data_IF_946269537804
#
_entry.id   IF_946269537804
#
_cell.length_a   1.000
_cell.length_b   1.000
_cell.length_c   1.000
_cell.angle_alpha   90.00
_cell.angle_beta   90.00
_cell.angle_gamma   90.00
#
_symmetry.space_group_name_H-M   'P 1'
#
loop_
_entity.id
_entity.type
_entity.pdbx_description
1 polymer ?
#
# COMPACT_ATOMS: atom_id res chain seq x y z
N UNK A 1 -25.18 18.04 -6.71
CA UNK A 1 -25.80 16.64 -7.85
C UNK A 1 -26.16 15.62 -6.66
N UNK A 2 -27.48 14.78 -6.74
CA UNK A 2 -27.33 13.97 -6.10
C UNK A 2 -27.65 12.28 -7.05
N UNK A 3 -27.67 11.48 -6.13
CA UNK A 3 -27.39 9.85 -6.19
C UNK A 3 -28.67 9.55 -5.27
N UNK A 4 -29.51 8.24 -5.76
CA UNK A 4 -30.22 7.74 -5.53
C UNK A 4 -30.27 6.18 -5.26
N UNK A 5 -29.49 5.57 -4.13
CA UNK A 5 -29.13 4.02 -4.49
C UNK A 5 -29.47 3.18 -2.93
N UNK A 6 -29.47 2.23 -2.73
CA UNK A 6 -29.50 1.24 -1.43
C UNK A 6 -28.60 1.86 -0.50
N UNK A 7 -29.18 1.93 0.40
CA UNK A 7 -28.12 2.77 2.12
C UNK A 7 -26.99 1.49 2.22
N UNK A 8 -27.14 0.39 1.67
CA UNK A 8 -26.47 -0.48 2.17
C UNK A 8 -24.92 -1.04 1.26
N UNK A 9 -25.14 0.33 0.29
CA UNK A 9 -23.70 0.44 -0.35
C UNK A 9 -22.77 1.75 -0.16
N UNK A 10 -23.04 2.52 0.90
CA UNK A 10 -22.13 3.39 1.47
C UNK A 10 -22.14 2.70 3.09
N UNK A 11 -20.68 3.67 3.42
CA UNK A 11 -20.46 4.09 4.86
C UNK A 11 -20.16 5.43 4.82
N UNK A 12 -20.01 5.51 6.19
CA UNK A 12 -19.69 6.94 6.75
C UNK A 12 -18.81 7.39 6.11
N UNK A 13 -18.21 8.57 6.06
CA UNK A 13 -17.20 9.20 5.80
C UNK A 13 -16.23 9.10 7.60
N UNK A 14 -14.93 8.97 7.64
CA UNK A 14 -14.41 9.42 8.95
C UNK A 14 -14.28 10.91 9.44
N UNK A 15 -14.71 11.14 11.02
CA UNK A 15 -14.67 11.91 11.19
C UNK A 15 -13.84 13.35 10.99
N UNK A 16 -14.05 14.13 10.32
CA UNK A 16 -12.88 15.42 10.32
C UNK A 16 -12.05 15.17 8.41
N UNK A 17 -13.05 14.31 7.98
CA UNK A 17 -12.27 14.37 6.44
C UNK A 17 -12.80 14.86 5.81
N UNK A 18 -12.30 15.71 4.51
CA UNK A 18 -13.26 16.29 3.63
C UNK A 18 -13.36 15.14 2.53
N UNK A 19 -14.67 15.73 1.80
CA UNK A 19 -14.61 14.64 0.27
C UNK A 19 -13.96 13.97 -0.21
N UNK A 20 -12.79 14.32 -0.49
CA UNK A 20 -11.81 13.80 -1.44
C UNK A 20 -10.94 13.55 -0.67
N UNK A 21 -10.83 13.66 0.78
CA UNK A 21 -9.96 12.86 1.99
C UNK A 21 -10.58 10.97 1.92
N UNK A 22 -12.04 11.40 1.88
CA UNK A 22 -13.09 10.62 2.04
C UNK A 22 -13.15 9.45 0.88
N UNK A 23 -13.15 9.51 -0.04
CA UNK A 23 -12.90 9.59 -1.60
C UNK A 23 -11.88 8.62 -1.54
N UNK A 24 -10.74 8.84 -1.38
CA UNK A 24 -9.82 7.64 -1.05
C UNK A 24 -9.44 6.96 -1.01
N UNK A 25 -10.11 6.62 0.49
CA UNK A 25 -10.32 5.63 1.24
C UNK A 25 -10.86 4.67 0.52
N UNK A 26 -12.33 4.32 -0.32
CA UNK A 26 -12.58 3.28 -0.89
C UNK A 26 -12.34 2.39 -1.85
N UNK A 27 -11.14 2.57 -2.31
CA UNK A 27 -10.29 1.94 -3.04
C UNK A 27 -8.79 1.78 -2.31
N UNK A 28 -7.66 2.48 -2.44
CA UNK A 28 -6.35 1.95 -1.92
C UNK A 28 -6.62 1.81 -0.36
N UNK A 29 -6.88 3.16 0.41
CA UNK A 29 -6.97 3.13 1.72
C UNK A 29 -7.95 1.54 2.25
N UNK A 30 -8.93 0.98 1.95
CA UNK A 30 -9.48 -0.29 1.87
C UNK A 30 -8.66 -1.25 1.52
N UNK A 31 -7.97 -1.14 0.32
CA UNK A 31 -7.09 -2.50 -0.04
C UNK A 31 -6.09 -2.75 0.70
N UNK A 32 -5.39 -1.51 1.49
CA UNK A 32 -4.39 -1.47 2.00
C UNK A 32 -4.68 -1.81 3.43
N UNK A 33 -5.65 -1.97 4.15
CA UNK A 33 -6.19 -1.93 5.56
C UNK A 33 -6.74 -3.43 5.35
N UNK A 34 -7.35 -3.83 4.63
CA UNK A 34 -6.98 -5.77 4.15
C UNK A 34 -6.36 -6.42 4.25
N UNK A 35 -4.85 -5.77 3.08
CA UNK A 35 -3.70 -6.43 3.15
C UNK A 35 -3.28 -6.39 4.57
N UNK A 36 -3.01 -5.47 5.07
CA UNK A 36 -2.14 -5.58 6.33
C UNK A 36 -2.91 -6.08 7.55
N UNK A 37 -4.41 -5.36 7.73
CA UNK A 37 -4.75 -5.72 9.16
C UNK A 37 -5.47 -6.57 9.09
N UNK A 38 -6.58 -7.16 7.78
CA UNK A 38 -7.44 -8.13 8.30
C UNK A 38 -6.61 -9.57 7.93
N UNK A 39 -6.06 -9.41 6.78
CA UNK A 39 -5.39 -10.87 6.07
C UNK A 39 -4.22 -11.04 6.77
N UNK A 40 -3.61 -10.04 7.21
CA UNK A 40 -1.58 -9.92 7.43
C UNK A 40 -1.78 -10.42 9.25
N UNK A 41 -2.73 -10.01 9.06
CA UNK A 41 -2.65 -9.52 11.07
C UNK A 41 -1.99 -9.00 11.39
N UNK A 42 -1.47 -7.82 10.84
CA UNK A 42 -0.33 -7.18 11.86
C UNK A 42 -0.31 -6.72 12.70
N UNK A 43 0.73 -6.60 13.62
CA UNK A 43 0.67 -5.93 15.06
C UNK A 43 2.03 -5.08 15.22
N UNK A 44 1.84 -4.66 16.30
CA UNK A 44 2.97 -3.77 16.93
C UNK A 44 4.16 -4.64 17.08
N UNK A 45 5.79 -3.77 16.13
CA UNK A 45 6.80 -4.37 16.32
C UNK A 45 7.04 -5.46 14.98
N UNK A 46 6.29 -5.61 13.95
CA UNK A 46 6.24 -6.23 12.90
C UNK A 46 6.79 -5.19 11.53
N UNK A 47 7.55 -5.93 10.93
CA UNK A 47 7.96 -5.36 9.73
C UNK A 47 6.83 -5.59 8.30
N UNK A 48 6.89 -4.92 7.97
CA UNK A 48 6.42 -4.60 6.82
C UNK A 48 7.38 -3.77 5.24
N UNK A 49 7.53 -4.19 4.30
CA UNK A 49 7.45 -3.87 3.42
C UNK A 49 6.94 -3.50 2.08
N UNK A 50 6.39 -1.76 1.51
CA UNK A 50 5.88 -1.52 0.45
C UNK A 50 6.82 -1.56 -0.36
N UNK A 51 6.11 -1.17 -1.57
CA UNK A 51 6.59 -1.21 -3.16
C UNK A 51 6.38 0.37 -4.27
N UNK A 52 6.73 1.09 -3.85
CA UNK A 52 6.44 1.91 -4.64
C UNK A 52 6.04 3.17 -3.67
N UNK A 53 5.29 4.35 -4.14
CA UNK A 53 4.60 5.61 -3.69
C UNK A 53 3.22 5.85 -4.20
N UNK A 54 2.09 4.46 -4.37
CA UNK A 54 1.09 4.92 -5.21
C UNK A 54 0.04 4.81 -3.75
N UNK A 55 -1.02 5.29 -4.10
CA UNK A 55 -2.06 5.17 -3.26
C UNK A 55 -1.89 4.15 -1.93
N UNK A 56 -2.15 2.75 -2.28
CA UNK A 56 -1.91 1.90 -1.88
C UNK A 56 -0.81 1.44 -0.79
N UNK A 57 0.22 2.01 -1.37
CA UNK A 57 1.76 1.72 -0.70
C UNK A 57 1.58 3.02 0.56
N UNK A 58 1.14 4.04 0.36
CA UNK A 58 1.15 5.13 1.01
C UNK A 58 0.67 5.03 2.30
N UNK A 59 -1.24 4.38 1.83
CA UNK A 59 -1.76 4.19 3.02
C UNK A 59 -1.36 2.77 3.76
N UNK A 60 -0.33 1.73 3.24
CA UNK A 60 0.17 0.97 4.22
C UNK A 60 1.16 1.72 5.03
N UNK A 61 2.01 2.16 4.57
CA UNK A 61 3.09 3.38 5.61
C UNK A 61 1.97 3.75 6.65
N UNK A 62 0.86 4.47 6.16
CA UNK A 62 0.44 5.14 7.20
C UNK A 62 0.05 4.18 7.97
N UNK A 63 -0.73 2.83 7.65
CA UNK A 63 -1.48 2.32 8.67
C UNK A 63 -0.70 1.20 9.44
N UNK A 64 0.80 0.90 8.67
CA UNK A 64 1.60 -0.39 9.55
C UNK A 64 2.12 1.11 10.54
N UNK A 65 2.21 2.06 10.65
CA UNK A 65 2.76 3.42 11.56
C UNK A 65 2.31 3.44 12.27
N UNK A 66 0.47 4.04 12.01
CA UNK A 66 -0.40 3.87 13.49
C UNK A 66 -0.51 2.73 14.34
N UNK A 67 -0.34 1.76 13.38
CA UNK A 67 -0.57 0.19 14.43
C UNK A 67 0.87 0.22 15.20
N UNK A 68 1.46 0.75 14.90
CA UNK A 68 3.22 0.64 15.42
C UNK A 68 4.19 -0.20 14.98
N UNK A 69 4.03 -0.61 13.89
CA UNK A 69 5.16 -1.18 13.25
C UNK A 69 6.00 -0.66 12.58
N UNK A 70 7.03 -1.51 11.67
CA UNK A 70 8.51 -0.53 10.97
C UNK A 70 8.42 -0.56 9.76
N UNK A 71 8.21 0.07 9.20
CA UNK A 71 8.01 0.37 7.67
C UNK A 71 9.26 0.35 6.53
N UNK A 72 9.66 -0.18 5.72
CA UNK A 72 10.58 -0.02 4.41
C UNK A 72 9.84 -0.31 2.81
N UNK A 73 10.92 0.22 2.64
CA UNK A 73 10.08 0.82 1.07
C UNK A 73 10.92 1.01 0.04
N UNK A 74 10.63 0.69 -0.91
CA UNK A 74 10.85 0.75 -2.84
C UNK A 74 10.38 1.61 -3.48
N UNK A 75 11.31 2.67 -3.71
CA UNK A 75 10.78 3.47 -4.84
C UNK A 75 11.61 3.72 -6.11
N UNK A 76 10.88 4.32 -7.23
CA UNK A 76 12.11 4.33 -8.38
C UNK A 76 13.02 5.83 -8.74
N UNK A 77 12.77 6.90 -7.31
CA UNK A 77 12.73 8.39 -7.39
C UNK A 77 13.54 8.68 -6.28
N UNK A 78 14.49 9.20 -5.93
CA UNK A 78 14.88 9.74 -5.14
C UNK A 78 14.47 10.87 -4.11
N UNK A 79 13.84 11.95 -5.19
CA UNK A 79 12.62 12.61 -4.24
C UNK A 79 11.39 11.76 -3.75
N UNK A 80 11.12 10.66 -3.90
CA UNK A 80 10.16 10.07 -3.53
C UNK A 80 10.67 8.87 -2.43
N UNK A 81 12.01 8.80 -2.65
CA UNK A 81 12.69 8.01 -1.10
C UNK A 81 12.66 9.35 0.37
N UNK A 82 13.27 10.24 -0.22
CA UNK A 82 13.29 11.33 1.13
C UNK A 82 11.57 11.59 1.54
N UNK A 83 11.14 11.59 0.71
CA UNK A 83 9.55 11.81 1.16
C UNK A 83 9.28 10.14 2.26
N UNK A 84 9.35 9.38 1.41
CA UNK A 84 9.17 8.11 2.48
C UNK A 84 9.38 8.28 3.99
N UNK A 85 11.30 8.64 4.07
CA UNK A 85 11.68 8.64 5.22
C UNK A 85 11.48 9.70 5.98
N UNK A 86 11.12 10.86 5.23
CA UNK A 86 9.93 12.07 6.07
C UNK A 86 8.78 11.47 6.87
N UNK A 87 7.96 10.22 5.83
CA UNK A 87 7.12 9.97 6.75
C UNK A 87 7.09 8.92 7.68
N UNK A 88 8.10 8.28 8.11
CA UNK A 88 8.83 7.61 9.15
C UNK A 88 9.30 6.04 8.73
N UNK A 89 8.91 5.73 7.36
CA UNK A 89 10.04 4.69 6.51
C UNK A 89 11.69 4.64 7.18
N UNK A 90 11.64 3.41 7.67
CA UNK A 90 13.33 3.19 8.61
C UNK A 90 13.93 2.85 7.55
N UNK A 91 14.08 2.25 6.16
CA UNK A 91 14.94 1.68 5.21
C UNK A 91 14.02 2.35 4.21
N UNK A 92 15.00 2.27 3.08
CA UNK A 92 14.29 2.98 1.64
C UNK A 92 15.45 2.44 0.86
N UNK A 93 14.87 1.71 -0.56
CA UNK A 93 16.07 1.87 -1.37
C UNK A 93 15.27 2.29 -2.62
N UNK A 94 16.34 2.59 -3.76
CA UNK A 94 15.84 2.96 -5.28
C UNK A 94 16.02 1.68 -5.82
N UNK A 95 14.91 0.81 -6.76
CA UNK A 95 14.96 -0.31 -7.46
C UNK A 95 15.63 -0.42 -8.76
N UNK A 96 15.66 1.10 -9.61
CA UNK A 96 15.82 1.17 -10.23
C UNK A 96 17.79 1.16 -10.39
N UNK A 97 18.32 1.80 -9.09
CA UNK A 97 19.89 1.19 -8.78
C UNK A 97 20.22 0.13 -8.08
N UNK A 98 19.56 -0.65 -8.02
CA UNK A 98 19.46 -2.46 -7.44
C UNK A 98 18.64 -3.26 -7.29
N UNK A 99 18.87 -4.04 -8.52
CA UNK A 99 17.69 -5.14 -9.11
C UNK A 99 17.66 -6.22 -7.74
N UNK A 100 18.56 -6.66 -7.09
CA UNK A 100 18.72 -7.50 -6.23
C UNK A 100 17.88 -7.35 -4.85
N UNK A 101 17.21 -6.17 -4.40
CA UNK A 101 17.07 -5.47 -3.83
C UNK A 101 15.92 -6.59 -2.31
N UNK A 102 15.46 -7.37 -3.27
CA UNK A 102 14.89 -8.08 -2.12
C UNK A 102 16.19 -8.93 -0.84
N UNK A 103 17.29 -9.34 -1.28
CA UNK A 103 18.23 -9.42 -0.54
C UNK A 103 18.59 -8.49 0.19
N UNK A 104 18.74 -6.58 -0.14
CA UNK A 104 18.97 -5.67 0.44
C UNK A 104 17.95 -5.48 1.52
N UNK A 105 16.91 -6.02 1.39
CA UNK A 105 15.39 -5.90 2.56
C UNK A 105 15.81 -6.67 3.64
N UNK A 106 16.24 -8.00 2.67
CA UNK A 106 16.88 -9.06 3.93
C UNK A 106 17.80 -8.71 5.07
N UNK A 107 19.22 -8.50 4.16
CA UNK A 107 20.04 -7.87 4.86
C UNK A 107 19.67 -6.95 6.47
N UNK A 108 19.12 -5.58 5.95
CA UNK A 108 18.18 -4.83 6.59
C UNK A 108 17.42 -5.38 8.06
N UNK A 109 17.05 -6.64 8.38
CA UNK A 109 16.42 -7.68 9.18
C UNK A 109 17.37 -8.16 9.51
N UNK A 110 18.77 -8.43 9.79
CA UNK A 110 20.11 -9.55 9.69
C UNK A 110 19.77 -10.81 9.43
N UNK A 111 19.39 -10.81 7.92
CA UNK A 111 18.59 -11.95 7.41
C UNK A 111 17.13 -13.24 8.28
N UNK A 112 17.14 -12.37 8.77
CA UNK A 112 15.44 -12.53 8.59
C UNK A 112 14.35 -12.25 7.82
N UNK A 113 14.13 -11.59 7.34
CA UNK A 113 13.38 -11.44 6.33
C UNK A 113 11.79 -10.21 7.38
N UNK A 114 11.20 -9.53 6.03
CA UNK A 114 10.27 -8.49 6.43
C UNK A 114 8.58 -9.52 7.43
N UNK A 115 8.14 -8.97 8.06
CA UNK A 115 6.48 -10.00 8.15
C UNK A 115 5.39 -10.15 7.31
N UNK A 116 5.41 -8.62 6.66
CA UNK A 116 4.70 -8.36 5.43
C UNK A 116 5.24 -7.90 4.55
N UNK A 117 4.62 -8.30 3.06
CA UNK A 117 4.78 -7.33 1.91
C UNK A 117 3.52 -7.02 1.57
N UNK A 118 3.85 -5.61 0.66
CA UNK A 118 2.25 -5.33 0.24
C UNK A 118 3.13 -4.69 -1.44
N UNK A 119 2.47 -6.19 -1.95
CA UNK A 119 2.84 -6.65 -3.51
C UNK A 119 2.32 -6.06 -4.54
N UNK A 120 2.26 -4.97 -5.01
CA UNK A 120 1.48 -3.80 -5.87
C UNK A 120 2.25 -4.00 -7.22
N UNK A 121 3.54 -4.64 -7.35
CA UNK A 121 3.62 -4.55 -8.60
C UNK A 121 3.51 -5.83 -9.57
N UNK A 122 3.38 -7.07 -9.19
CA UNK A 122 3.01 -8.19 -9.88
C UNK A 122 4.49 -8.71 -9.96
N UNK A 123 3.84 -10.04 -10.97
CA UNK A 123 5.10 -10.70 -11.21
C UNK A 123 6.33 -10.77 -11.83
N UNK A 124 6.88 -8.96 -11.89
CA UNK A 124 8.35 -8.93 -12.40
C UNK A 124 9.00 -8.65 -10.49
N UNK A 125 8.31 -8.92 -9.67
CA UNK A 125 8.72 -7.71 -7.99
C UNK A 125 8.42 -9.11 -7.50
N UNK A 126 7.51 -10.05 -7.68
CA UNK A 126 7.16 -11.11 -6.98
C UNK A 126 8.13 -11.74 -6.39
N UNK A 127 8.92 -12.44 -6.78
CA UNK A 127 10.89 -13.02 -7.01
C UNK A 127 11.25 -12.56 -6.16
N UNK A 128 11.37 -10.70 -6.29
CA UNK A 128 11.80 -10.15 -4.93
C UNK A 128 11.17 -10.30 -3.22
N UNK A 129 10.13 -9.93 -3.73
CA UNK A 129 8.90 -9.98 -2.47
C UNK A 129 8.99 -11.37 -1.61
N UNK A 130 9.18 -12.19 -2.49
CA UNK A 130 9.14 -14.40 -2.26
C UNK A 130 10.95 -14.12 -1.10
N UNK A 131 12.05 -13.32 -2.05
CA UNK A 131 13.24 -13.11 -0.84
C UNK A 131 13.07 -12.75 0.69
N UNK A 132 12.81 -11.50 0.23
CA UNK A 132 12.53 -10.12 1.37
C UNK A 132 11.69 -10.76 2.28
N UNK A 133 10.48 -11.82 2.18
CA UNK A 133 9.91 -12.20 2.80
C UNK A 133 10.27 -13.28 3.81
N UNK A 134 9.88 -12.86 5.55
CA UNK A 134 10.81 -14.52 6.32
C UNK A 134 10.44 -15.42 5.75
N UNK A 135 10.77 -16.29 6.82
CA UNK A 135 9.51 -17.72 6.85
C UNK A 135 8.24 -17.09 7.74
N UNK A 136 7.42 -18.05 7.29
CA UNK A 136 5.92 -17.87 7.55
C UNK A 136 5.61 -16.36 7.48
N UNK A 137 6.01 -15.54 6.48
CA UNK A 137 5.62 -14.62 6.37
C UNK A 137 4.39 -14.15 5.35
N UNK A 138 3.94 -12.94 5.20
CA UNK A 138 2.82 -12.96 4.28
C UNK A 138 2.94 -11.80 3.07
N UNK A 139 2.44 -12.09 1.92
CA UNK A 139 2.33 -11.26 0.80
C UNK A 139 1.02 -11.28 0.46
N UNK A 140 0.92 -9.70 0.78
CA UNK A 140 -0.78 -9.58 -0.35
C UNK A 140 -0.50 -9.01 -1.36
N UNK A 141 -0.50 -10.22 -2.42
CA UNK A 141 -0.88 -9.79 -3.77
C UNK A 141 -2.02 -9.16 -4.28
N UNK A 142 -1.90 -7.64 -4.94
CA UNK A 142 -2.53 -7.14 -5.48
C UNK A 142 -2.61 -6.48 -6.85
N UNK A 143 -0.99 -6.33 -7.24
CA UNK A 143 -0.88 -5.58 -8.37
C UNK A 143 -0.41 -6.40 -9.80
N UNK A 144 -0.99 -5.90 -10.66
CA UNK A 144 -0.46 -6.34 -12.50
C UNK A 144 0.17 -5.59 -13.15
N UNK A 145 0.70 -4.37 -12.42
CA UNK A 145 1.22 -3.24 -12.98
C UNK A 145 2.80 -3.63 -13.79
N UNK A 146 3.53 -4.84 -13.90
CA UNK A 146 4.53 -5.59 -14.36
C UNK A 146 4.08 -6.61 -15.40
N UNK A 147 2.39 -6.99 -15.53
CA UNK A 147 1.67 -8.06 -16.00
C UNK A 147 1.44 -8.79 -15.21
N UNK A 148 0.47 -10.15 -15.21
CA UNK A 148 -0.99 -10.53 -15.41
C UNK A 148 -0.34 -11.87 -15.33
N UNK A 149 1.36 -12.56 -15.42
CA UNK A 149 1.55 -13.72 -15.08
C UNK A 149 2.77 -13.55 -15.49
N UNK A 150 3.41 -14.46 -14.50
CA UNK A 150 4.92 -14.51 -14.50
C UNK A 150 5.26 -15.83 -13.41
N UNK A 151 6.42 -16.14 -13.64
CA UNK A 151 7.79 -16.93 -13.06
C UNK A 151 7.67 -16.83 -11.47
N UNK A 152 7.39 -18.04 -10.82
CA UNK A 152 7.42 -18.28 -9.02
C UNK A 152 8.66 -18.93 -8.55
N UNK A 153 9.54 -18.28 -7.93
CA UNK A 153 10.42 -19.19 -7.14
C UNK A 153 10.26 -20.48 -6.41
N UNK A 154 9.35 -20.77 -6.94
CA UNK A 154 8.32 -22.12 -5.95
C UNK A 154 8.89 -22.74 -4.79
N UNK A 155 11.02 -23.26 -4.95
CA UNK A 155 11.20 -24.01 -4.41
C UNK A 155 11.63 -22.95 -2.64
N UNK A 156 12.54 -21.68 -3.21
CA UNK A 156 12.06 -20.33 -2.41
C UNK A 156 10.59 -20.58 -1.36
N UNK A 157 10.25 -19.93 -2.38
CA UNK A 157 8.67 -20.01 -1.24
C UNK A 157 8.45 -21.60 -0.88
N UNK A 158 8.49 -22.40 -0.85
CA UNK A 158 8.23 -23.65 -0.11
C UNK A 158 9.09 -23.69 1.46
N UNK A 159 10.49 -23.38 1.07
CA UNK A 159 11.41 -23.68 2.21
C UNK A 159 11.04 -22.74 2.86
N UNK A 160 10.36 -21.30 2.65
CA UNK A 160 10.36 -20.10 3.54
C UNK A 160 8.79 -20.36 4.14
N UNK A 161 8.28 -21.41 3.82
CA UNK A 161 6.55 -21.76 4.30
C UNK A 161 5.68 -20.28 4.06
N UNK A 162 5.82 -19.50 2.94
CA UNK A 162 5.26 -18.13 3.51
C UNK A 162 3.55 -18.36 2.89
N UNK A 163 2.98 -17.21 3.01
CA UNK A 163 1.48 -17.54 2.45
C UNK A 163 1.69 -16.05 1.58
N UNK A 164 1.23 -16.20 -0.11
CA UNK A 164 0.61 -15.43 -0.62
C UNK A 164 -0.57 -15.38 -1.00
N UNK A 165 -1.18 -13.99 -0.78
CA UNK A 165 -2.83 -13.93 -1.04
C UNK A 165 -3.14 -12.62 -2.03
N UNK A 166 -4.10 -13.30 -2.62
CA UNK A 166 -4.54 -12.68 -3.72
C UNK A 166 -5.60 -11.61 -3.02
N UNK A 167 -5.80 -10.41 -3.36
CA UNK A 167 -6.66 -9.76 -2.73
C UNK A 167 -7.40 -8.85 -4.03
N UNK A 168 -8.37 -8.29 -3.72
CA UNK A 168 -8.86 -6.98 -4.52
C UNK A 168 -9.85 -6.48 -3.35
N UNK A 169 -9.24 -4.90 -3.21
CA UNK A 169 -10.20 -3.88 -2.23
C UNK A 169 -10.60 -4.72 -1.07
N UNK A 170 -11.87 -4.49 -0.70
CA UNK A 170 -12.31 -5.02 0.34
C UNK A 170 -14.06 -4.90 0.13
N UNK A 171 -14.13 -5.51 1.50
CA UNK A 171 -16.15 -5.38 2.26
C UNK A 171 -16.27 -3.85 2.37
N UNK A 172 -17.52 -3.64 2.57
CA UNK A 172 -18.40 -2.96 3.43
C UNK A 172 -18.00 -2.97 4.99
N UNK A 173 -18.23 -4.41 5.31
CA UNK A 173 -17.67 -4.35 6.90
C UNK A 173 -16.18 -4.13 6.90
N UNK A 174 -15.45 -4.60 6.27
CA UNK A 174 -14.01 -3.80 6.17
C UNK A 174 -13.39 -2.35 6.37
N UNK A 175 -14.35 -1.56 5.45
CA UNK A 175 -14.34 -0.48 5.52
C UNK A 175 -15.12 0.04 6.81
N UNK A 176 -15.73 -0.30 7.56
CA UNK A 176 -16.51 0.18 8.35
C UNK A 176 -15.31 0.10 9.44
N UNK A 177 -14.89 -1.44 10.02
CA UNK A 177 -13.92 -1.28 10.78
C UNK A 177 -12.27 -0.20 10.83
N UNK A 178 -11.94 -0.33 9.14
CA UNK A 178 -11.17 0.52 8.89
C UNK A 178 -11.60 2.24 9.74
N UNK A 179 -12.43 2.19 9.15
CA UNK A 179 -13.20 4.15 9.55
C UNK A 179 -13.74 4.00 11.29
N UNK A 180 -13.68 3.10 11.59
CA UNK A 180 -13.41 2.84 13.18
C UNK A 180 -12.33 3.71 14.50
N UNK A 181 -11.26 2.46 13.12
CA UNK A 181 -9.75 2.81 13.04
C UNK A 181 -9.20 4.29 13.14
N UNK A 182 -9.73 4.81 12.09
CA UNK A 182 -9.33 6.32 11.54
C UNK A 182 -10.23 7.32 12.62
N UNK A 183 -11.15 7.05 13.28
CA UNK A 183 -11.74 8.09 14.22
C UNK A 183 -10.99 7.62 15.41
N UNK A 184 -10.25 6.96 15.83
CA UNK A 184 -9.26 6.73 17.14
C UNK A 184 -8.52 7.13 16.95
N UNK A 185 -7.68 7.71 15.55
CA UNK A 185 -6.57 8.06 15.04
C UNK A 185 -6.66 9.71 14.41
N UNK A 186 -5.25 10.35 14.42
CA UNK A 186 -5.15 11.48 13.56
C UNK A 186 -4.67 11.63 12.50
N UNK A 187 -4.86 10.45 11.28
CA UNK A 187 -4.35 9.89 10.52
C UNK A 187 -4.90 10.78 9.59
N UNK A 188 -4.30 11.72 8.04
CA UNK A 188 -4.92 11.95 7.25
C UNK A 188 -4.29 11.38 5.89
N UNK A 189 -5.24 11.27 4.84
CA UNK A 189 -4.84 10.71 3.47
C UNK A 189 -3.64 11.76 3.25
N UNK A 190 -2.84 11.11 2.11
CA UNK A 190 -1.63 11.91 1.44
C UNK A 190 -2.08 12.35 -0.02
N UNK A 191 -2.97 13.24 -0.04
CA UNK A 191 -3.24 13.74 -1.70
C UNK A 191 -2.48 14.72 -1.66
N UNK A 192 -1.78 14.15 -3.13
CA UNK A 192 -0.93 14.30 -4.10
C UNK A 192 -1.06 16.05 -4.53
N UNK A 193 -2.52 15.53 -5.31
CA UNK A 193 -3.01 17.20 -5.62
C UNK A 193 -4.20 17.43 -6.27
N UNK A 194 -4.77 17.98 -5.99
CA UNK A 194 -6.59 18.20 -6.31
C UNK A 194 -6.61 18.93 -7.71
N UNK A 195 -7.63 18.42 -8.57
CA UNK A 195 -7.99 18.97 -9.72
C UNK A 195 -9.45 19.20 -9.29
N UNK A 196 -10.13 20.69 -9.95
CA UNK A 196 -11.66 20.70 -9.94
C UNK A 196 -12.20 19.30 -11.36
N UNK A 197 -13.29 19.08 -11.11
CA UNK A 197 -14.09 17.74 -12.38
C UNK A 197 -13.92 18.67 -13.66
N UNK A 198 -13.90 19.66 -13.66
CA UNK A 198 -13.68 20.72 -15.52
C UNK A 198 -11.97 19.96 -15.84
N UNK A 199 -11.05 19.82 -15.55
CA UNK A 199 -9.36 19.52 -15.42
C UNK A 199 -9.78 18.16 -15.14
N UNK A 200 -10.23 17.32 -14.69
CA UNK A 200 -10.49 15.74 -14.97
C UNK A 200 -9.26 14.78 -15.77
N UNK A 201 -9.50 15.62 -17.02
CA UNK A 201 -8.21 15.20 -18.57
C UNK A 201 -7.08 15.27 -17.77
N UNK A 202 -6.41 16.41 -17.45
CA UNK A 202 -5.42 16.69 -16.47
C UNK A 202 -4.78 15.74 -15.44
N UNK A 203 -6.10 16.13 -14.91
CA UNK A 203 -5.92 14.53 -13.27
C UNK A 203 -5.60 13.68 -13.77
N UNK A 204 -6.23 12.56 -14.79
CA UNK A 204 -5.01 11.71 -15.64
C UNK A 204 -4.06 11.45 -16.07
N UNK A 205 -3.69 12.72 -16.94
CA UNK A 205 -2.03 12.58 -17.31
C UNK A 205 -1.65 12.84 -16.41
N UNK A 206 -1.82 13.91 -14.97
CA UNK A 206 -0.90 13.56 -13.55
C UNK A 206 -0.73 12.33 -13.67
N UNK A 207 -1.34 11.20 -13.90
CA UNK A 207 -1.20 9.75 -13.02
C UNK A 207 -0.91 9.32 -13.37
N UNK A 208 -1.03 9.34 -15.14
CA UNK A 208 -0.18 8.30 -15.74
C UNK A 208 1.58 8.58 -16.01
N UNK A 209 1.97 9.89 -15.69
CA UNK A 209 3.27 10.54 -15.98
C UNK A 209 3.95 9.98 -14.61
N UNK A 210 3.34 9.44 -13.25
CA UNK A 210 3.28 8.77 -12.20
C UNK A 210 4.52 9.57 -11.41
N UNK A 211 4.13 11.31 -11.40
CA UNK A 211 4.23 12.53 -11.18
C UNK A 211 3.66 11.96 -9.50
N UNK A 212 2.83 11.56 -9.57
CA UNK A 212 1.99 11.80 -8.00
C UNK A 212 2.31 10.95 -6.86
N UNK A 213 2.30 10.98 -5.61
CA UNK A 213 2.32 10.49 -4.31
C UNK A 213 1.27 10.26 -3.39
N UNK A 214 0.77 8.96 -3.24
CA UNK A 214 -0.34 8.89 -2.31
C UNK A 214 -1.26 9.38 -3.49
N UNK A 215 -2.28 9.85 -3.19
CA UNK A 215 -3.41 9.92 -4.32
C UNK A 215 -3.64 10.93 -4.78
N UNK A 216 -4.80 11.18 -6.00
CA UNK A 216 -4.72 12.79 -6.59
C UNK A 216 -6.57 12.44 -6.29
N UNK A 217 -6.92 14.04 -6.02
CA UNK A 217 -8.17 13.96 -5.92
C UNK A 217 -8.97 14.84 -6.81
N UNK A 218 -10.17 14.69 -7.20
CA UNK A 218 -10.89 15.36 -8.22
C UNK A 218 -12.20 16.18 -7.21
N UNK A 219 -12.33 17.51 -7.11
CA UNK A 219 -13.16 18.24 -6.61
C UNK A 219 -14.49 18.51 -7.55
N UNK A 220 -16.03 18.15 -6.98
CA UNK A 220 -17.09 18.22 -8.04
C UNK A 220 -17.59 19.66 -7.11
#
# INVERSE_FOLDING_TARGET
ESVTTPAHWFTHAPQGYSHVEAATLTTAGLTAWRALVINGGLKAGDTVLILGTGGVSIFSLQFAHMMGARVFATSSSEEKIERLQSMGAEQTLNYKQNENWGETVLDWTDGRGVDHVVEVGGPATLPQSITACRVGGHIALMGVLTGIKGDIPTATFMRKQQRIEGLIVGSRRQQQEMIAALDANDMKPVVSKEFPLEALADAFRFEEAGSHFGKIGVNI
#
